data_IF_497564468601
#
_entry.id   IF_497564468601
#
_cell.length_a   1.000
_cell.length_b   1.000
_cell.length_c   1.000
_cell.angle_alpha   90.00
_cell.angle_beta   90.00
_cell.angle_gamma   90.00
#
_symmetry.space_group_name_H-M   'P 1'
#
loop_
_entity.id
_entity.type
_entity.pdbx_description
1 polymer ?
#
# COMPACT_ATOMS: atom_id res chain seq x y z
N UNK A 1 -7.06 10.96 2.53
CA UNK A 1 -6.99 10.51 1.13
C UNK A 1 -6.88 11.43 0.50
N UNK A 2 -7.05 12.55 0.22
CA UNK A 2 -5.90 13.80 -0.10
C UNK A 2 -4.71 14.04 -0.21
N UNK A 3 -4.40 12.90 0.71
CA UNK A 3 -2.97 13.07 1.48
C UNK A 3 -1.85 12.59 -0.05
N UNK A 4 -2.18 11.55 -0.45
CA UNK A 4 -1.06 10.71 -1.33
C UNK A 4 -0.76 11.93 -2.71
N UNK A 5 -1.55 12.63 -2.91
CA UNK A 5 -1.27 13.98 -3.88
C UNK A 5 -0.53 14.64 -3.49
N UNK A 6 -0.46 14.86 -2.35
CA UNK A 6 1.08 15.77 -1.88
C UNK A 6 2.28 15.15 -1.75
N UNK A 7 1.84 14.26 -1.88
CA UNK A 7 3.58 13.57 -2.09
C UNK A 7 3.61 12.92 -3.78
N UNK A 8 2.92 13.22 -4.61
CA UNK A 8 2.85 12.92 -5.76
C UNK A 8 2.73 11.19 -5.86
N UNK A 9 1.30 10.51 -5.45
CA UNK A 9 1.93 9.08 -4.95
C UNK A 9 2.93 8.41 -4.61
N UNK A 10 3.92 8.95 -3.95
CA UNK A 10 5.11 8.29 -3.78
C UNK A 10 6.21 8.36 -5.42
N UNK A 11 5.48 8.84 -6.43
CA UNK A 11 6.27 8.87 -7.25
C UNK A 11 8.33 8.75 -7.70
N UNK A 12 8.66 7.76 -7.42
CA UNK A 12 10.37 7.98 -8.12
C UNK A 12 10.89 7.63 -5.92
N UNK A 13 9.85 7.67 -5.37
CA UNK A 13 10.09 7.05 -4.12
C UNK A 13 10.90 5.60 -3.63
N UNK A 14 11.55 5.53 -2.88
CA UNK A 14 11.84 3.97 -2.62
C UNK A 14 11.66 3.35 -1.94
N UNK A 15 10.99 2.17 -1.66
CA UNK A 15 10.16 1.56 -0.73
C UNK A 15 11.46 0.63 -0.11
N UNK A 16 11.90 0.56 1.26
CA UNK A 16 13.10 -0.35 2.00
C UNK A 16 12.21 -0.97 3.15
N UNK A 17 11.03 -0.17 3.68
CA UNK A 17 10.62 -1.34 4.45
C UNK A 17 9.19 -1.50 4.86
N UNK A 18 8.63 -3.09 5.03
CA UNK A 18 7.65 -3.23 4.65
C UNK A 18 7.46 -4.07 6.11
N UNK A 19 6.30 -3.23 7.27
CA UNK A 19 6.28 -3.47 8.36
C UNK A 19 4.57 -4.31 8.22
N UNK A 20 4.48 -5.17 9.17
CA UNK A 20 3.25 -6.29 9.50
C UNK A 20 3.20 -5.76 11.10
N UNK A 21 2.05 -5.49 11.68
CA UNK A 21 1.90 -5.15 12.65
C UNK A 21 -0.26 -6.07 13.28
N UNK A 22 -0.03 -6.85 14.24
CA UNK A 22 -0.73 -7.39 14.19
C UNK A 22 -1.70 -6.63 15.54
N UNK A 23 -1.26 -6.15 16.30
CA UNK A 23 -1.66 -5.15 17.52
C UNK A 23 -1.99 -3.97 16.97
N UNK A 24 -1.71 -3.34 15.90
CA UNK A 24 -2.51 -1.98 15.25
C UNK A 24 -3.05 -2.33 14.00
N UNK A 25 -2.86 -4.06 13.50
CA UNK A 25 -3.74 -4.26 12.39
C UNK A 25 -3.44 -3.15 10.89
N UNK A 26 -1.81 -3.32 11.02
CA UNK A 26 -1.37 -2.24 10.28
C UNK A 26 -0.59 -3.26 9.16
N UNK A 27 -0.62 -2.81 8.00
CA UNK A 27 0.99 -3.40 6.88
C UNK A 27 1.47 -1.58 6.51
N UNK A 28 2.32 -1.01 6.98
CA UNK A 28 3.46 0.17 7.04
C UNK A 28 4.67 -0.28 5.72
N UNK A 29 4.59 0.75 5.30
CA UNK A 29 5.79 1.09 4.20
C UNK A 29 6.25 2.21 4.65
N UNK A 30 7.66 1.81 4.56
CA UNK A 30 8.82 2.88 4.72
C UNK A 30 9.25 3.46 3.32
N UNK A 31 9.64 4.82 2.90
CA UNK A 31 9.81 5.30 1.83
C UNK A 31 10.52 6.15 2.00
N UNK A 32 11.64 6.69 0.95
CA UNK A 32 12.53 7.85 0.72
C UNK A 32 12.53 8.35 -0.36
N UNK A 33 12.56 9.90 -0.71
CA UNK A 33 13.10 10.10 -1.92
C UNK A 33 14.43 11.30 -1.11
N UNK A 34 15.71 10.82 -1.55
CA UNK A 34 16.84 11.60 -1.46
C UNK A 34 17.30 11.57 0.36
N UNK A 35 16.55 12.86 0.69
CA UNK A 35 16.84 12.96 2.38
C UNK A 35 15.35 12.90 3.04
N UNK A 36 14.35 13.06 2.28
CA UNK A 36 13.21 13.04 2.39
C UNK A 36 12.74 11.68 3.22
N UNK A 37 11.82 11.53 4.11
CA UNK A 37 11.54 10.24 4.96
C UNK A 37 9.79 10.03 5.06
N UNK A 38 9.12 9.09 4.16
CA UNK A 38 7.73 9.14 4.81
C UNK A 38 7.57 7.70 5.01
N UNK A 39 5.87 7.45 5.57
CA UNK A 39 5.58 6.00 6.04
C UNK A 39 4.26 6.32 5.67
N UNK A 40 4.01 4.98 4.63
CA UNK A 40 2.05 4.41 4.15
C UNK A 40 1.90 3.44 5.61
N UNK A 41 0.68 3.87 6.09
CA UNK A 41 -0.24 2.51 6.62
C UNK A 41 -1.57 2.16 6.27
N UNK A 42 -1.61 1.50 6.21
CA UNK A 42 -3.03 0.66 5.44
C UNK A 42 -3.20 0.10 6.65
N UNK A 43 -4.08 1.21 7.08
CA UNK A 43 -4.82 0.50 8.69
C UNK A 43 -6.05 -0.47 7.96
N UNK A 44 -6.60 -1.48 8.83
CA UNK A 44 -7.24 -2.44 9.29
C UNK A 44 -7.43 -3.22 8.13
N UNK A 45 -6.02 -3.77 7.75
CA UNK A 45 -5.31 -4.46 6.98
C UNK A 45 -6.44 -5.98 7.28
N UNK A 46 -6.87 -6.51 6.21
CA UNK A 46 -7.66 -7.92 6.37
C UNK A 46 -6.94 -8.33 5.17
N UNK A 47 -6.39 -8.05 4.17
CA UNK A 47 -6.00 -9.11 2.91
C UNK A 47 -4.64 -8.33 2.46
N UNK A 48 -3.57 -9.21 2.49
CA UNK A 48 -2.39 -8.41 1.39
C UNK A 48 -1.65 -9.60 0.67
N UNK A 49 -1.55 -9.03 -0.29
CA UNK A 49 -0.37 -9.80 -1.48
C UNK A 49 0.63 -8.89 -1.78
N UNK A 50 1.90 -9.59 -1.88
CA UNK A 50 2.99 -8.76 -2.28
C UNK A 50 3.38 -10.17 -3.17
N UNK A 51 3.77 -9.23 -4.78
CA UNK A 51 4.23 -10.40 -5.75
C UNK A 51 5.43 -9.54 -6.41
N UNK A 52 6.56 -10.59 -6.81
CA UNK A 52 7.70 -9.67 -7.73
C UNK A 52 8.66 -9.22 -6.63
N UNK A 53 8.86 -9.07 -5.58
CA UNK A 53 9.60 -8.20 -4.71
C UNK A 53 11.42 -8.56 -4.85
N UNK A 54 11.73 -7.45 -5.72
CA UNK A 54 12.62 -6.94 -6.39
C UNK A 54 13.80 -6.19 -5.05
N UNK A 55 14.80 -6.00 -5.80
CA UNK A 55 16.31 -4.75 -5.10
C UNK A 55 15.81 -3.46 -5.06
N UNK A 56 15.19 -3.37 -6.30
CA UNK A 56 14.94 -1.67 -6.67
C UNK A 56 13.40 -1.50 -7.07
N UNK A 57 12.78 -1.27 -5.47
CA UNK A 57 11.66 -1.21 -6.01
C UNK A 57 11.13 0.52 -5.47
N UNK A 58 11.56 0.99 -6.59
CA UNK A 58 11.28 2.46 -6.60
C UNK A 58 9.52 2.71 -7.01
N UNK A 59 8.75 3.67 -6.24
CA UNK A 59 7.17 3.40 -6.47
C UNK A 59 7.00 4.04 -7.49
N UNK A 60 6.26 3.26 -8.62
CA UNK A 60 5.62 3.91 -9.35
C UNK A 60 4.31 4.64 -9.11
N UNK A 61 3.23 4.26 -8.29
CA UNK A 61 2.76 5.16 -7.53
C UNK A 61 1.84 4.24 -6.51
N UNK A 62 1.67 5.19 -5.32
CA UNK A 62 0.32 4.39 -4.50
C UNK A 62 -1.06 5.02 -4.45
N UNK A 63 -1.59 3.91 -4.71
CA UNK A 63 -3.58 4.79 -5.22
C UNK A 63 -4.35 3.50 -4.82
N UNK A 64 -5.56 4.33 -4.56
CA UNK A 64 -6.80 4.05 -3.38
C UNK A 64 -7.60 3.07 -5.25
N UNK A 65 -8.30 1.77 -5.39
CA UNK A 65 -8.92 1.97 -6.52
C UNK A 65 -10.22 1.59 -6.02
N UNK A 66 -11.11 3.07 -7.01
CA UNK A 66 -12.26 3.17 -7.06
C UNK A 66 -13.53 1.50 -7.46
N UNK A 67 -14.10 1.49 -6.29
CA UNK A 67 -15.22 0.22 -6.67
C UNK A 67 -15.73 0.29 -8.17
N UNK A 68 -15.78 -0.59 -8.93
CA UNK A 68 -16.95 -0.77 -10.03
C UNK A 68 -15.72 -0.39 -10.92
N UNK A 69 -14.36 -0.21 -10.82
CA UNK A 69 -13.71 -0.36 -11.90
C UNK A 69 -13.17 -1.15 -12.15
N UNK A 70 -12.76 -1.56 -13.41
CA UNK A 70 -12.01 -2.95 -14.00
C UNK A 70 -10.49 -3.00 -13.23
N UNK A 71 -9.98 -2.24 -12.81
CA UNK A 71 -8.75 -2.26 -12.05
C UNK A 71 -9.08 -3.06 -10.78
N UNK A 72 -10.47 -2.29 -9.60
CA UNK A 72 -10.78 -2.52 -8.84
C UNK A 72 -11.23 -4.05 -8.84
N UNK A 73 -11.87 -5.39 -9.82
CA UNK A 73 -11.99 -6.52 -9.75
C UNK A 73 -10.80 -6.86 -10.06
N UNK A 74 -9.94 -6.93 -10.78
CA UNK A 74 -8.09 -7.06 -10.36
C UNK A 74 -7.99 -7.25 -9.22
N UNK A 75 -8.12 -6.31 -8.48
CA UNK A 75 -7.21 -6.23 -7.16
C UNK A 75 -7.80 -7.15 -6.15
N UNK A 76 -9.57 -7.22 -6.32
CA UNK A 76 -9.92 -8.17 -5.76
C UNK A 76 -9.66 -9.45 -5.83
N UNK A 77 -9.38 -10.17 -7.06
CA UNK A 77 -8.96 -11.43 -7.90
C UNK A 77 -8.08 -11.48 -7.00
N UNK A 78 -6.46 -10.72 -6.39
CA UNK A 78 -5.62 -10.80 -6.62
C UNK A 78 -5.40 -10.93 -4.82
N UNK A 79 -6.41 -9.87 -4.39
CA UNK A 79 -6.27 -10.42 -2.57
C UNK A 79 -7.20 -11.48 -2.10
N UNK A 80 -8.13 -12.20 -3.36
CA UNK A 80 -8.88 -13.61 -2.79
C UNK A 80 -8.02 -14.76 -2.96
N UNK A 81 -6.39 -14.49 -3.14
CA UNK A 81 -5.01 -15.68 -3.09
C UNK A 81 -4.88 -15.33 -1.98
N UNK A 82 -5.12 -14.80 -0.92
CA UNK A 82 -4.35 -14.52 0.82
C UNK A 82 -5.57 -15.02 1.30
N UNK A 83 -5.10 -15.43 2.49
CA UNK A 83 -5.93 -15.94 3.98
C UNK A 83 -6.09 -14.18 4.38
N UNK A 84 -7.58 -14.11 5.13
CA UNK A 84 -8.31 -13.19 5.47
C UNK A 84 -7.42 -13.02 7.21
N UNK A 85 -7.15 -11.97 7.54
CA UNK A 85 -7.26 -11.69 8.79
C UNK A 85 -7.88 -11.43 9.77
N UNK A 86 -9.07 -11.34 9.29
CA UNK A 86 -10.43 -11.25 10.12
C UNK A 86 -11.51 -11.52 9.24
N UNK A 87 -12.67 -12.11 9.95
CA UNK A 87 -13.28 -12.98 9.03
C UNK A 87 -14.50 -11.41 8.55
N UNK A 88 -13.81 -10.33 8.96
CA UNK A 88 -14.91 -9.01 8.79
C UNK A 88 -15.10 -8.77 7.14
N UNK A 89 -16.39 -8.08 6.40
CA UNK A 89 -15.91 -7.65 5.11
C UNK A 89 -15.66 -6.32 5.33
N UNK A 90 -14.20 -5.93 5.00
CA UNK A 90 -14.11 -4.58 5.07
C UNK A 90 -13.71 -4.19 3.86
N UNK A 91 -14.03 -2.94 3.27
CA UNK A 91 -14.54 -2.14 2.56
C UNK A 91 -13.76 -1.33 1.56
N UNK A 92 -12.48 -1.48 0.84
CA UNK A 92 -11.81 -0.96 0.06
C UNK A 92 -10.43 -1.87 -0.03
N UNK A 93 -10.26 -1.88 -1.38
CA UNK A 93 -8.68 -2.15 -1.58
C UNK A 93 -8.03 -1.27 -2.47
N UNK A 94 -6.79 -1.08 -1.64
CA UNK A 94 -5.91 -0.01 -2.14
C UNK A 94 -4.50 -1.12 -3.02
N UNK A 95 -4.12 -0.15 -3.80
CA UNK A 95 -2.54 -0.84 -4.32
C UNK A 95 -1.52 0.32 -4.31
N UNK A 96 -0.25 -0.44 -4.15
CA UNK A 96 1.24 0.12 -4.44
C UNK A 96 1.58 -0.67 -5.31
N UNK A 97 1.98 0.13 -6.13
CA UNK A 97 2.37 -0.25 -7.66
C UNK A 97 4.01 0.11 -7.79
N UNK A 98 5.00 -0.58 -7.90
CA UNK A 98 6.62 -0.14 -8.34
C UNK A 98 6.31 -0.26 -9.89
N UNK A 99 7.25 0.40 -9.97
CA UNK A 99 8.28 0.50 -11.91
C UNK A 99 8.68 -0.70 -12.17
N UNK A 100 9.68 -1.00 -11.03
CA UNK A 100 10.48 -2.18 -11.31
C UNK A 100 10.78 -3.29 -10.12
N UNK A 101 10.02 -3.53 -9.15
CA UNK A 101 9.76 -3.97 -8.15
C UNK A 101 8.37 -4.38 -7.54
N UNK A 102 8.24 -4.38 -6.55
CA UNK A 102 6.84 -5.08 -5.32
C UNK A 102 5.75 -4.53 -5.99
N UNK A 103 4.63 -5.45 -6.31
CA UNK A 103 3.29 -5.36 -6.75
C UNK A 103 2.55 -5.28 -5.13
N UNK A 104 2.24 -5.00 -4.66
CA UNK A 104 1.37 -4.54 -3.31
C UNK A 104 -0.03 -4.53 -3.30
N UNK A 105 -0.78 -5.37 -2.93
CA UNK A 105 -2.64 -4.91 -3.03
C UNK A 105 -2.85 -5.24 -1.58
N UNK A 106 -3.64 -4.49 -1.26
CA UNK A 106 -3.86 -4.58 0.47
C UNK A 106 -5.73 -4.48 0.35
N UNK A 107 -6.29 -4.96 1.17
CA UNK A 107 -7.56 -4.85 1.21
C UNK A 107 -7.39 -4.24 2.90
N UNK A 108 -8.24 -2.70 2.91
CA UNK A 108 -7.80 -1.73 3.83
C UNK A 108 -9.07 -0.97 4.00
N UNK A 109 -9.36 -0.39 5.21
CA UNK A 109 -10.27 0.85 5.39
C UNK A 109 -9.92 2.27 5.12
N UNK A 110 -8.15 2.50 5.86
CA UNK A 110 -8.18 3.68 5.91
C UNK A 110 -6.06 3.60 5.09
N UNK A 111 -6.03 4.74 4.94
CA UNK A 111 -4.50 5.27 4.55
C UNK A 111 -4.15 6.45 4.94
N UNK A 112 -3.24 6.17 6.72
CA UNK A 112 -2.81 7.24 6.88
C UNK A 112 -1.13 7.22 6.30
N UNK A 113 -0.62 8.57 6.26
CA UNK A 113 0.68 9.52 5.70
C UNK A 113 1.38 9.43 7.00
N UNK A 114 2.36 9.69 7.09
CA UNK A 114 3.32 10.32 8.58
C UNK A 114 4.47 10.97 7.56
N UNK A 115 5.06 12.30 7.67
CA UNK A 115 6.35 12.83 7.42
C UNK A 115 7.41 13.04 8.18
N UNK A 116 8.57 12.66 8.20
CA UNK A 116 9.42 13.60 9.03
C UNK A 116 9.56 15.09 8.70
N UNK A 117 8.80 16.08 8.90
CA UNK A 117 9.55 16.97 9.09
C UNK A 117 10.84 17.45 9.19
N UNK A 118 11.09 18.45 7.71
CA UNK A 118 12.96 18.68 7.82
C UNK A 118 12.78 20.14 9.01
#
# INVERSE_FOLDING_TARGET
MDDLSAFNHFHDWYMDTIQVSKERETLTLGLYLQDQRASVSFVGMNRCVLENLGLQNIVYAIEIVEPGTSRFGKAQQIVAKAERWTDNQLGTVAYAFSTCGAELVVEVDSLEIESQAS
#
